data_IF_085022224877
#
_entry.id   IF_085022224877
#
_cell.length_a   1.000
_cell.length_b   1.000
_cell.length_c   1.000
_cell.angle_alpha   90.00
_cell.angle_beta   90.00
_cell.angle_gamma   90.00
#
_symmetry.space_group_name_H-M   'P 1'
#
loop_
_entity.id
_entity.type
_entity.pdbx_description
1 polymer ?
2 polymer ?
3 polymer ?
4 non-polymer ?
5 non-polymer ?
6 water ?
#
# COMPACT_ATOMS: atom_id res chain seq x y z
N UNK A 1 -1.14 -20.88 3.21
CA UNK A 1 -0.94 -20.38 1.86
C UNK A 1 0.46 -19.84 1.60
N UNK A 2 0.61 -19.08 0.53
CA UNK A 2 1.90 -18.47 0.22
C UNK A 2 2.06 -17.15 0.99
N UNK A 3 3.31 -16.74 1.15
CA UNK A 3 3.62 -15.57 1.98
C UNK A 3 4.77 -14.81 1.35
N UNK A 4 4.90 -13.55 1.76
CA UNK A 4 5.98 -12.72 1.24
C UNK A 4 6.43 -11.76 2.32
N UNK A 5 7.69 -11.38 2.24
CA UNK A 5 8.24 -10.27 2.99
C UNK A 5 8.72 -9.24 1.97
N UNK A 6 8.34 -7.99 2.17
CA UNK A 6 8.80 -6.96 1.24
C UNK A 6 9.17 -5.69 1.97
N UNK A 7 10.19 -5.03 1.45
CA UNK A 7 10.58 -3.70 1.93
C UNK A 7 10.35 -2.69 0.82
N UNK A 8 9.80 -1.54 1.22
CA UNK A 8 9.49 -0.44 0.30
C UNK A 8 10.33 0.77 0.69
N UNK A 9 11.22 1.18 -0.20
CA UNK A 9 12.14 2.29 0.01
C UNK A 9 11.74 3.47 -0.84
N UNK A 10 11.56 4.63 -0.21
CA UNK A 10 11.29 5.88 -0.89
C UNK A 10 12.32 6.91 -0.50
N UNK A 11 12.98 7.50 -1.49
CA UNK A 11 13.89 8.61 -1.25
C UNK A 11 13.50 9.78 -2.16
N UNK A 12 13.42 10.99 -1.60
CA UNK A 12 12.89 12.16 -2.30
C UNK A 12 13.82 13.35 -2.10
N UNK A 13 14.37 13.90 -3.19
CA UNK A 13 15.19 15.09 -3.03
C UNK A 13 14.31 16.33 -2.83
N UNK A 14 14.89 17.35 -2.19
CA UNK A 14 14.15 18.57 -1.88
C UNK A 14 15.14 19.73 -1.85
N UNK A 15 15.59 20.18 -3.03
CA UNK A 15 16.64 21.21 -3.08
C UNK A 15 16.21 22.45 -2.31
N UNK A 16 17.13 22.97 -1.49
CA UNK A 16 16.82 24.10 -0.62
C UNK A 16 16.28 23.72 0.74
N UNK A 17 15.97 22.45 0.99
CA UNK A 17 15.30 22.01 2.21
C UNK A 17 16.01 20.79 2.80
N UNK A 18 17.34 20.82 2.79
CA UNK A 18 18.14 19.74 3.34
C UNK A 18 18.35 18.61 2.37
N UNK A 19 18.79 17.49 2.90
CA UNK A 19 19.15 16.33 2.10
C UNK A 19 17.92 15.47 1.81
N UNK A 20 17.99 14.57 0.82
CA UNK A 20 16.80 13.77 0.48
C UNK A 20 16.31 12.92 1.64
N UNK A 21 15.00 12.97 1.90
CA UNK A 21 14.42 12.11 2.92
C UNK A 21 14.44 10.65 2.45
N UNK A 22 14.77 9.74 3.37
CA UNK A 22 14.77 8.30 3.10
C UNK A 22 13.82 7.64 4.09
N UNK A 23 12.85 6.90 3.58
CA UNK A 23 11.94 6.12 4.42
C UNK A 23 11.91 4.69 3.90
N UNK A 24 12.02 3.73 4.83
CA UNK A 24 11.88 2.32 4.52
C UNK A 24 10.77 1.74 5.37
N UNK A 25 9.84 1.02 4.74
CA UNK A 25 8.81 0.31 5.51
C UNK A 25 8.83 -1.15 5.09
N UNK A 26 8.68 -2.05 6.07
CA UNK A 26 8.72 -3.49 5.83
C UNK A 26 7.34 -4.12 6.07
N UNK A 27 6.99 -5.07 5.21
CA UNK A 27 5.71 -5.77 5.30
C UNK A 27 5.94 -7.28 5.26
N UNK A 28 5.13 -8.01 6.03
CA UNK A 28 4.89 -9.43 5.80
C UNK A 28 3.45 -9.55 5.33
N UNK A 29 3.26 -10.03 4.10
CA UNK A 29 1.95 -10.04 3.45
C UNK A 29 1.39 -8.63 3.57
N UNK A 30 0.17 -8.44 4.06
CA UNK A 30 -0.43 -7.13 4.19
C UNK A 30 -0.17 -6.43 5.50
N UNK A 31 0.74 -6.95 6.32
CA UNK A 31 0.95 -6.47 7.68
C UNK A 31 2.26 -5.69 7.76
N UNK A 32 2.17 -4.39 8.03
CA UNK A 32 3.41 -3.62 8.18
C UNK A 32 4.06 -3.99 9.52
N UNK A 33 5.37 -4.22 9.52
CA UNK A 33 6.00 -4.56 10.81
C UNK A 33 7.17 -3.68 11.23
N UNK A 34 7.84 -2.95 10.31
CA UNK A 34 8.90 -2.03 10.70
C UNK A 34 8.83 -0.73 9.90
N UNK A 35 9.46 0.32 10.44
CA UNK A 35 9.71 1.54 9.69
C UNK A 35 11.05 2.15 10.09
N UNK A 36 11.66 2.84 9.14
CA UNK A 36 12.78 3.75 9.38
C UNK A 36 12.52 5.02 8.59
N UNK A 37 12.76 6.17 9.22
CA UNK A 37 12.50 7.45 8.58
C UNK A 37 13.65 8.41 8.91
N UNK A 38 14.41 8.82 7.89
CA UNK A 38 15.54 9.72 8.16
C UNK A 38 15.09 11.08 8.69
N UNK A 39 13.82 11.43 8.54
CA UNK A 39 13.29 12.69 9.05
C UNK A 39 12.82 12.63 10.50
N UNK A 40 12.81 11.45 11.12
CA UNK A 40 12.46 11.40 12.54
C UNK A 40 13.51 12.14 13.37
N UNK A 41 13.11 12.62 14.55
CA UNK A 41 14.07 13.30 15.43
C UNK A 41 15.25 12.38 15.75
N UNK A 42 14.99 11.07 15.91
CA UNK A 42 16.02 10.07 16.18
C UNK A 42 15.82 8.88 15.26
N UNK A 43 16.31 8.96 14.02
CA UNK A 43 16.07 7.87 13.05
C UNK A 43 16.54 6.53 13.60
N UNK A 44 15.62 5.57 13.62
CA UNK A 44 16.00 4.21 13.96
C UNK A 44 14.93 3.29 13.41
N UNK A 45 15.28 2.03 13.22
CA UNK A 45 14.27 1.04 12.87
C UNK A 45 13.36 0.82 14.06
N UNK A 46 12.06 0.93 13.82
CA UNK A 46 11.09 0.90 14.90
C UNK A 46 10.04 -0.17 14.63
N UNK A 47 9.56 -0.84 15.67
CA UNK A 47 8.54 -1.88 15.45
C UNK A 47 7.21 -1.23 15.09
N UNK A 48 6.46 -1.90 14.22
CA UNK A 48 5.12 -1.42 13.86
C UNK A 48 4.06 -2.51 13.95
N UNK A 49 4.40 -3.67 14.49
CA UNK A 49 3.47 -4.75 14.79
C UNK A 49 3.91 -5.36 16.12
N UNK A 50 2.98 -5.91 16.90
CA UNK A 50 3.36 -6.39 18.23
C UNK A 50 4.34 -7.54 18.18
N UNK A 51 4.20 -8.47 17.24
CA UNK A 51 5.01 -9.68 17.33
C UNK A 51 6.49 -9.40 17.12
N UNK A 52 6.83 -8.35 16.37
CA UNK A 52 8.25 -8.09 16.11
C UNK A 52 8.95 -7.53 17.35
N UNK A 53 8.19 -7.03 18.33
CA UNK A 53 8.79 -6.37 19.49
C UNK A 53 9.67 -7.30 20.30
N UNK A 54 9.48 -8.62 20.20
CA UNK A 54 10.32 -9.53 20.94
C UNK A 54 11.70 -9.75 20.31
N UNK A 55 11.97 -9.21 19.12
CA UNK A 55 13.33 -9.27 18.61
C UNK A 55 14.26 -8.43 19.50
N UNK A 56 15.49 -8.91 19.65
CA UNK A 56 16.42 -8.33 20.61
C UNK A 56 17.13 -7.11 20.07
N UNK A 57 17.91 -6.48 20.96
CA UNK A 57 18.62 -5.25 20.58
C UNK A 57 19.42 -5.38 19.30
N UNK A 58 20.08 -6.53 19.08
CA UNK A 58 20.96 -6.65 17.93
C UNK A 58 20.17 -6.62 16.62
N UNK A 59 18.92 -7.10 16.64
CA UNK A 59 18.08 -6.95 15.45
C UNK A 59 17.85 -5.47 15.13
N UNK A 60 17.47 -4.68 16.14
CA UNK A 60 17.16 -3.28 15.90
C UNK A 60 18.41 -2.50 15.50
N UNK A 61 19.52 -2.72 16.19
CA UNK A 61 20.73 -1.96 15.84
C UNK A 61 21.23 -2.33 14.44
N UNK A 62 21.26 -3.62 14.11
CA UNK A 62 21.70 -4.01 12.78
C UNK A 62 20.83 -3.35 11.70
N UNK A 63 19.51 -3.38 11.88
CA UNK A 63 18.63 -2.76 10.89
C UNK A 63 18.82 -1.25 10.84
N UNK A 64 19.07 -0.60 11.99
CA UNK A 64 19.26 0.84 11.97
C UNK A 64 20.52 1.22 11.21
N UNK A 65 21.63 0.50 11.43
CA UNK A 65 22.85 0.77 10.67
C UNK A 65 22.65 0.54 9.18
N UNK A 66 21.93 -0.53 8.81
CA UNK A 66 21.69 -0.77 7.39
C UNK A 66 20.93 0.39 6.76
N UNK A 67 19.92 0.92 7.47
CA UNK A 67 19.10 1.98 6.90
C UNK A 67 19.83 3.31 6.85
N UNK A 68 20.71 3.59 7.82
CA UNK A 68 21.53 4.80 7.73
C UNK A 68 22.49 4.71 6.55
N UNK A 69 23.08 3.54 6.32
CA UNK A 69 23.91 3.32 5.14
C UNK A 69 23.08 3.45 3.85
N UNK A 70 21.94 2.77 3.79
CA UNK A 70 21.08 2.92 2.62
C UNK A 70 20.68 4.38 2.41
N UNK A 71 20.46 5.14 3.49
CA UNK A 71 20.17 6.57 3.32
C UNK A 71 21.25 7.27 2.50
N UNK A 72 22.52 7.00 2.80
CA UNK A 72 23.61 7.64 2.07
C UNK A 72 23.68 7.13 0.63
N UNK A 73 23.52 5.81 0.43
CA UNK A 73 23.58 5.26 -0.94
C UNK A 73 22.48 5.83 -1.82
N UNK A 74 21.27 6.01 -1.29
CA UNK A 74 20.21 6.54 -2.14
C UNK A 74 20.46 8.02 -2.47
N UNK A 75 21.04 8.77 -1.54
CA UNK A 75 21.37 10.15 -1.84
C UNK A 75 22.44 10.25 -2.92
N UNK A 76 23.47 9.39 -2.86
CA UNK A 76 24.43 9.36 -3.96
C UNK A 76 23.77 8.86 -5.24
N UNK A 77 22.88 7.87 -5.12
CA UNK A 77 22.14 7.43 -6.30
C UNK A 77 21.40 8.60 -6.94
N UNK A 78 20.67 9.38 -6.13
CA UNK A 78 19.89 10.50 -6.67
C UNK A 78 20.77 11.51 -7.38
N UNK A 79 21.97 11.78 -6.86
CA UNK A 79 22.90 12.67 -7.57
C UNK A 79 23.28 12.08 -8.91
N UNK A 80 23.62 10.78 -8.93
CA UNK A 80 24.00 10.12 -10.18
C UNK A 80 22.86 10.16 -11.18
N UNK A 81 21.63 9.89 -10.73
CA UNK A 81 20.49 9.83 -11.64
C UNK A 81 20.21 11.19 -12.25
N UNK A 82 20.41 12.24 -11.46
CA UNK A 82 20.29 13.60 -11.96
C UNK A 82 21.27 13.84 -13.10
N UNK A 83 22.51 13.37 -12.94
CA UNK A 83 23.46 13.43 -14.04
C UNK A 83 23.02 12.62 -15.25
N UNK A 84 22.52 11.40 -15.02
CA UNK A 84 22.18 10.52 -16.16
C UNK A 84 21.08 11.11 -17.02
N UNK A 85 20.19 11.90 -16.43
CA UNK A 85 19.05 12.47 -17.15
C UNK A 85 19.26 13.94 -17.47
N UNK A 86 20.45 14.48 -17.19
CA UNK A 86 20.77 15.85 -17.49
C UNK A 86 19.81 16.81 -16.78
N UNK A 87 19.48 16.51 -15.53
CA UNK A 87 18.48 17.31 -14.83
C UNK A 87 19.11 18.39 -13.95
N UNK A 88 18.38 19.48 -13.80
CA UNK A 88 18.86 20.61 -13.01
C UNK A 88 19.00 20.24 -11.53
N UNK A 89 19.80 21.03 -10.81
CA UNK A 89 19.93 20.93 -9.36
C UNK A 89 18.68 21.41 -8.63
N UNK A 90 17.75 22.05 -9.32
CA UNK A 90 16.67 22.78 -8.68
C UNK A 90 15.39 21.97 -8.51
N UNK A 91 15.27 20.80 -9.10
CA UNK A 91 14.04 20.05 -9.05
C UNK A 91 14.07 18.94 -8.03
N UNK A 92 12.88 18.56 -7.58
CA UNK A 92 12.72 17.43 -6.67
C UNK A 92 12.51 16.15 -7.48
N UNK A 93 13.23 15.08 -7.09
CA UNK A 93 13.06 13.78 -7.74
C UNK A 93 12.88 12.66 -6.72
N UNK A 94 12.33 11.54 -7.19
CA UNK A 94 11.96 10.41 -6.33
C UNK A 94 12.67 9.16 -6.81
N UNK A 95 13.31 8.43 -5.90
CA UNK A 95 13.90 7.12 -6.19
C UNK A 95 13.24 6.12 -5.28
N UNK A 96 12.62 5.08 -5.86
CA UNK A 96 11.88 4.06 -5.12
C UNK A 96 12.50 2.70 -5.36
N UNK A 97 12.52 1.84 -4.34
CA UNK A 97 12.88 0.47 -4.63
C UNK A 97 12.05 -0.45 -3.75
N UNK A 98 11.73 -1.62 -4.29
CA UNK A 98 10.99 -2.64 -3.56
C UNK A 98 11.69 -3.98 -3.74
N UNK A 99 11.91 -4.69 -2.63
CA UNK A 99 12.61 -5.98 -2.72
C UNK A 99 12.11 -6.93 -1.63
N UNK A 100 12.33 -8.22 -1.84
CA UNK A 100 11.82 -9.21 -0.91
C UNK A 100 11.66 -10.58 -1.57
N UNK A 101 11.10 -11.49 -0.80
CA UNK A 101 10.99 -12.88 -1.20
C UNK A 101 9.54 -13.34 -1.06
N UNK A 102 9.16 -14.33 -1.87
CA UNK A 102 7.88 -15.02 -1.73
C UNK A 102 8.18 -16.47 -1.39
N UNK A 103 7.40 -17.06 -0.50
CA UNK A 103 7.57 -18.48 -0.19
C UNK A 103 6.22 -19.20 -0.34
N UNK A 104 6.31 -20.49 -0.65
CA UNK A 104 5.14 -21.30 -0.79
C UNK A 104 4.66 -21.84 0.54
N UNK A 105 3.49 -22.50 0.51
CA UNK A 105 2.98 -23.11 1.75
C UNK A 105 4.02 -23.95 2.49
N UNK A 106 4.96 -24.57 1.78
CA UNK A 106 6.00 -25.37 2.41
C UNK A 106 7.25 -24.57 2.76
N UNK A 107 7.16 -23.24 2.80
CA UNK A 107 8.27 -22.41 3.19
C UNK A 107 9.42 -22.29 2.20
N UNK A 108 9.32 -22.93 1.02
CA UNK A 108 10.39 -22.89 0.03
C UNK A 108 10.31 -21.59 -0.76
N UNK A 109 11.47 -21.04 -1.13
CA UNK A 109 11.47 -19.84 -1.95
C UNK A 109 10.66 -20.06 -3.22
N UNK A 110 9.70 -19.15 -3.48
CA UNK A 110 8.98 -19.18 -4.74
C UNK A 110 9.62 -18.24 -5.76
N UNK A 111 10.02 -17.04 -5.34
CA UNK A 111 10.80 -16.14 -6.18
C UNK A 111 11.24 -14.93 -5.36
N UNK A 112 12.28 -14.26 -5.87
CA UNK A 112 12.82 -13.07 -5.21
C UNK A 112 12.55 -11.84 -6.06
N UNK A 113 12.64 -10.65 -5.46
CA UNK A 113 12.36 -9.40 -6.17
C UNK A 113 13.36 -8.34 -5.77
N UNK A 114 13.72 -7.48 -6.73
CA UNK A 114 14.50 -6.28 -6.45
C UNK A 114 14.32 -5.32 -7.63
N UNK A 115 13.37 -4.39 -7.48
CA UNK A 115 13.00 -3.45 -8.52
C UNK A 115 13.21 -2.03 -8.04
N UNK A 116 13.63 -1.15 -8.95
CA UNK A 116 13.82 0.27 -8.69
C UNK A 116 13.11 1.09 -9.76
N UNK A 117 12.68 2.30 -9.37
CA UNK A 117 11.98 3.24 -10.24
C UNK A 117 12.47 4.64 -9.96
N UNK A 118 12.52 5.46 -11.00
CA UNK A 118 12.93 6.86 -10.87
C UNK A 118 11.84 7.78 -11.40
N UNK A 119 11.46 8.76 -10.58
CA UNK A 119 10.37 9.68 -10.92
C UNK A 119 9.13 8.93 -11.39
N UNK A 120 8.87 7.78 -10.76
CA UNK A 120 7.68 7.00 -11.03
C UNK A 120 7.74 6.05 -12.21
N UNK A 121 8.88 5.93 -12.89
CA UNK A 121 9.03 5.05 -14.03
C UNK A 121 9.97 3.91 -13.68
N UNK A 122 9.62 2.69 -14.09
CA UNK A 122 10.54 1.58 -13.91
C UNK A 122 11.92 1.94 -14.46
N UNK A 123 12.95 1.64 -13.67
CA UNK A 123 14.33 1.99 -14.01
C UNK A 123 15.16 0.73 -14.21
N UNK A 124 15.34 -0.09 -13.16
CA UNK A 124 16.08 -1.34 -13.31
C UNK A 124 15.46 -2.37 -12.38
N UNK A 125 15.51 -3.64 -12.80
CA UNK A 125 14.94 -4.73 -12.00
C UNK A 125 15.82 -5.96 -12.13
N UNK A 126 16.00 -6.66 -11.02
CA UNK A 126 16.61 -7.98 -11.03
C UNK A 126 15.62 -8.98 -11.66
N UNK A 127 16.09 -9.74 -12.65
CA UNK A 127 15.23 -10.73 -13.28
C UNK A 127 14.95 -11.90 -12.33
N UNK A 128 13.95 -12.71 -12.71
CA UNK A 128 13.55 -13.81 -11.82
C UNK A 128 14.69 -14.80 -11.61
N UNK A 129 15.62 -14.91 -12.57
CA UNK A 129 16.79 -15.78 -12.39
C UNK A 129 17.71 -15.34 -11.25
N UNK A 130 17.48 -14.16 -10.68
CA UNK A 130 18.33 -13.57 -9.64
C UNK A 130 19.78 -13.48 -10.07
N UNK A 131 20.04 -13.42 -11.37
CA UNK A 131 21.42 -13.37 -11.86
C UNK A 131 21.66 -12.30 -12.91
N UNK A 132 20.61 -11.74 -13.54
CA UNK A 132 20.73 -10.76 -14.61
C UNK A 132 19.72 -9.63 -14.38
N UNK A 133 19.91 -8.51 -15.09
CA UNK A 133 19.15 -7.28 -14.89
C UNK A 133 18.36 -6.91 -16.14
N UNK A 134 17.23 -6.24 -15.94
CA UNK A 134 16.50 -5.59 -17.04
C UNK A 134 16.58 -4.08 -16.80
N UNK A 135 17.29 -3.38 -17.68
CA UNK A 135 17.42 -1.93 -17.64
C UNK A 135 16.40 -1.31 -18.58
N UNK A 136 15.70 -0.27 -18.10
CA UNK A 136 14.63 0.34 -18.88
C UNK A 136 15.12 1.30 -19.96
N UNK A 137 16.35 1.84 -19.86
CA UNK A 137 16.78 2.87 -20.80
C UNK A 137 18.29 2.97 -20.72
N UNK A 138 18.88 3.91 -21.48
CA UNK A 138 20.34 3.95 -21.50
C UNK A 138 20.91 4.42 -20.17
N UNK A 139 20.16 5.25 -19.43
CA UNK A 139 20.58 5.58 -18.06
C UNK A 139 20.72 4.32 -17.21
N UNK A 140 19.66 3.51 -17.14
CA UNK A 140 19.73 2.30 -16.32
C UNK A 140 20.80 1.34 -16.82
N UNK A 141 21.18 1.41 -18.10
CA UNK A 141 22.26 0.54 -18.57
C UNK A 141 23.60 0.92 -17.95
N UNK A 142 23.80 2.21 -17.62
CA UNK A 142 24.97 2.61 -16.86
C UNK A 142 24.95 1.98 -15.48
N UNK A 143 23.82 2.11 -14.79
CA UNK A 143 23.66 1.40 -13.51
C UNK A 143 23.92 -0.09 -13.67
N UNK A 144 23.35 -0.71 -14.71
CA UNK A 144 23.54 -2.14 -14.91
C UNK A 144 25.02 -2.50 -15.03
N UNK A 145 25.78 -1.70 -15.79
CA UNK A 145 27.21 -1.95 -15.94
C UNK A 145 27.94 -1.86 -14.61
N UNK A 146 27.62 -0.85 -13.79
CA UNK A 146 28.21 -0.77 -12.46
C UNK A 146 27.85 -1.98 -11.61
N UNK A 147 26.60 -2.41 -11.66
CA UNK A 147 26.18 -3.50 -10.76
C UNK A 147 26.72 -4.84 -11.24
N UNK A 148 26.88 -5.02 -12.55
CA UNK A 148 27.54 -6.23 -13.03
C UNK A 148 28.99 -6.27 -12.58
N UNK A 149 29.73 -5.16 -12.70
CA UNK A 149 31.12 -5.15 -12.27
C UNK A 149 31.23 -5.40 -10.75
N UNK A 150 30.34 -4.80 -9.96
CA UNK A 150 30.33 -5.01 -8.50
C UNK A 150 29.64 -6.31 -8.08
N UNK A 151 29.22 -7.14 -9.01
CA UNK A 151 28.47 -8.38 -8.76
C UNK A 151 27.38 -8.21 -7.70
N UNK A 152 26.50 -7.26 -7.95
CA UNK A 152 25.39 -7.02 -7.06
C UNK A 152 24.37 -8.15 -7.13
N UNK A 153 24.12 -8.69 -8.33
CA UNK A 153 23.11 -9.74 -8.44
C UNK A 153 23.46 -10.95 -7.59
N UNK A 154 24.75 -11.34 -7.57
CA UNK A 154 25.18 -12.47 -6.75
C UNK A 154 24.96 -12.20 -5.27
N UNK A 155 25.14 -10.95 -4.85
CA UNK A 155 24.97 -10.63 -3.45
C UNK A 155 23.49 -10.51 -3.09
N UNK A 156 22.70 -9.94 -4.00
CA UNK A 156 21.24 -9.97 -3.83
C UNK A 156 20.73 -11.41 -3.79
N UNK A 157 21.19 -12.25 -4.71
CA UNK A 157 20.74 -13.64 -4.70
C UNK A 157 21.01 -14.30 -3.34
N UNK A 158 22.19 -14.09 -2.79
CA UNK A 158 22.52 -14.67 -1.49
C UNK A 158 21.55 -14.18 -0.42
N UNK A 159 21.28 -12.87 -0.41
CA UNK A 159 20.36 -12.33 0.59
C UNK A 159 18.98 -12.94 0.44
N UNK A 160 18.48 -13.01 -0.80
CA UNK A 160 17.09 -13.38 -1.03
C UNK A 160 16.85 -14.85 -0.74
N UNK A 161 17.81 -15.71 -1.11
CA UNK A 161 17.67 -17.15 -0.87
C UNK A 161 18.00 -17.54 0.56
N UNK A 162 18.77 -16.73 1.28
CA UNK A 162 19.21 -17.02 2.62
C UNK A 162 18.43 -16.20 3.62
N UNK A 163 18.96 -15.02 3.98
CA UNK A 163 18.40 -14.18 5.03
C UNK A 163 16.90 -13.96 4.86
N UNK A 164 16.47 -13.52 3.68
CA UNK A 164 15.07 -13.14 3.48
C UNK A 164 14.11 -14.30 3.79
N UNK A 165 14.37 -15.47 3.21
CA UNK A 165 13.46 -16.60 3.41
C UNK A 165 13.52 -17.09 4.85
N UNK A 166 14.71 -17.16 5.43
CA UNK A 166 14.84 -17.55 6.83
C UNK A 166 14.09 -16.58 7.75
N UNK A 167 14.26 -15.27 7.54
CA UNK A 167 13.59 -14.35 8.45
C UNK A 167 12.09 -14.26 8.19
N UNK A 168 11.66 -14.38 6.92
CA UNK A 168 10.23 -14.50 6.67
C UNK A 168 9.65 -15.67 7.46
N UNK A 169 10.30 -16.83 7.40
CA UNK A 169 9.79 -18.00 8.11
C UNK A 169 9.79 -17.76 9.62
N UNK A 170 10.82 -17.10 10.14
CA UNK A 170 10.83 -16.76 11.56
C UNK A 170 9.68 -15.82 11.92
N UNK A 171 9.46 -14.77 11.12
CA UNK A 171 8.38 -13.85 11.43
C UNK A 171 7.03 -14.55 11.38
N UNK A 172 6.82 -15.39 10.38
CA UNK A 172 5.56 -16.10 10.25
C UNK A 172 5.29 -16.94 11.48
N UNK A 173 6.34 -17.52 12.05
CA UNK A 173 6.17 -18.32 13.26
C UNK A 173 5.89 -17.41 14.47
N UNK A 174 6.75 -16.40 14.70
CA UNK A 174 6.52 -15.52 15.84
C UNK A 174 5.17 -14.83 15.78
N UNK A 175 4.67 -14.51 14.59
CA UNK A 175 3.43 -13.78 14.45
C UNK A 175 2.29 -14.63 13.96
N UNK A 176 2.38 -15.95 14.17
CA UNK A 176 1.43 -16.88 13.55
C UNK A 176 -0.02 -16.56 13.95
N UNK A 177 -0.23 -16.06 15.16
CA UNK A 177 -1.59 -15.77 15.62
C UNK A 177 -2.30 -14.72 14.76
N UNK A 178 -1.54 -13.89 14.04
CA UNK A 178 -2.12 -12.90 13.13
C UNK A 178 -1.72 -13.15 11.68
N UNK A 179 -0.43 -13.35 11.40
CA UNK A 179 0.00 -13.53 10.02
C UNK A 179 -0.61 -14.77 9.39
N UNK A 180 -0.76 -15.84 10.16
CA UNK A 180 -1.31 -17.08 9.59
C UNK A 180 -2.79 -17.25 9.90
N UNK A 181 -3.48 -16.15 10.21
CA UNK A 181 -4.91 -16.16 10.48
C UNK A 181 -5.61 -15.37 9.39
N UNK A 182 -6.42 -16.04 8.56
CA UNK A 182 -7.28 -15.34 7.62
C UNK A 182 -8.57 -14.94 8.32
N UNK A 183 -8.90 -13.63 8.32
CA UNK A 183 -10.19 -13.16 8.86
C UNK A 183 -11.18 -12.97 7.72
N UNK A 184 -12.30 -13.69 7.72
CA UNK A 184 -13.26 -13.60 6.61
C UNK A 184 -13.94 -12.24 6.59
N UNK A 185 -14.47 -11.82 5.45
CA UNK A 185 -15.21 -10.56 5.43
C UNK A 185 -16.60 -10.74 6.02
N UNK A 186 -17.04 -9.71 6.76
CA UNK A 186 -18.47 -9.51 7.04
C UNK A 186 -19.12 -8.91 5.81
N UNK A 187 -20.25 -9.48 5.39
CA UNK A 187 -20.82 -9.12 4.10
C UNK A 187 -22.26 -8.66 4.25
N UNK A 188 -22.66 -7.73 3.38
CA UNK A 188 -24.04 -7.27 3.31
C UNK A 188 -24.30 -6.68 1.92
N UNK A 189 -25.58 -6.63 1.54
CA UNK A 189 -26.03 -5.96 0.33
C UNK A 189 -26.96 -4.82 0.74
N UNK A 190 -26.60 -3.60 0.38
CA UNK A 190 -27.45 -2.43 0.59
C UNK A 190 -28.10 -2.01 -0.73
N UNK A 191 -29.15 -1.22 -0.61
CA UNK A 191 -30.00 -0.88 -1.75
C UNK A 191 -30.27 0.61 -1.69
N UNK A 192 -29.91 1.32 -2.75
CA UNK A 192 -29.93 2.78 -2.76
C UNK A 192 -30.68 3.27 -3.98
N UNK A 193 -31.94 3.69 -3.84
CA UNK A 193 -32.73 4.12 -4.99
C UNK A 193 -32.07 5.32 -5.68
N UNK A 194 -32.07 5.28 -7.01
CA UNK A 194 -31.62 6.42 -7.83
C UNK A 194 -32.80 7.22 -8.35
N UNK A 195 -33.79 6.53 -8.90
CA UNK A 195 -34.94 7.12 -9.56
C UNK A 195 -36.04 6.06 -9.56
N UNK A 196 -37.15 6.39 -10.23
CA UNK A 196 -38.23 5.41 -10.41
C UNK A 196 -37.79 4.17 -11.18
N UNK A 197 -36.72 4.28 -11.97
CA UNK A 197 -36.36 3.23 -12.91
C UNK A 197 -35.16 2.40 -12.49
N UNK A 198 -34.34 2.89 -11.57
CA UNK A 198 -33.04 2.30 -11.29
C UNK A 198 -32.71 2.43 -9.81
N UNK A 199 -31.89 1.50 -9.33
CA UNK A 199 -31.38 1.53 -7.96
C UNK A 199 -29.97 0.93 -7.92
N UNK A 200 -29.24 1.30 -6.89
CA UNK A 200 -27.90 0.79 -6.69
C UNK A 200 -27.94 -0.36 -5.70
N UNK A 201 -27.33 -1.47 -6.09
CA UNK A 201 -27.09 -2.59 -5.20
C UNK A 201 -25.61 -2.56 -4.87
N UNK A 202 -25.27 -2.42 -3.59
CA UNK A 202 -23.88 -2.33 -3.16
C UNK A 202 -23.57 -3.53 -2.29
N UNK A 203 -22.59 -4.33 -2.71
CA UNK A 203 -22.14 -5.49 -1.97
C UNK A 203 -20.91 -5.14 -1.14
N UNK A 204 -21.02 -5.27 0.19
CA UNK A 204 -19.99 -4.91 1.14
C UNK A 204 -19.20 -6.11 1.64
N UNK A 205 -17.87 -5.93 1.74
CA UNK A 205 -16.98 -6.84 2.43
C UNK A 205 -16.18 -6.04 3.44
N UNK A 206 -16.39 -6.31 4.73
CA UNK A 206 -15.78 -5.53 5.81
C UNK A 206 -14.97 -6.43 6.74
N UNK A 207 -13.82 -5.92 7.16
CA UNK A 207 -13.06 -6.53 8.23
C UNK A 207 -12.21 -7.71 7.86
N UNK A 208 -11.82 -7.86 6.60
CA UNK A 208 -11.13 -9.08 6.19
C UNK A 208 -9.61 -8.90 6.13
N UNK A 209 -8.92 -10.04 6.13
CA UNK A 209 -7.46 -10.11 6.08
C UNK A 209 -7.11 -11.53 5.64
N UNK A 210 -6.23 -11.71 4.63
CA UNK A 210 -5.47 -10.69 3.90
C UNK A 210 -6.33 -9.91 2.92
N UNK A 211 -5.69 -9.01 2.17
CA UNK A 211 -6.39 -8.08 1.29
C UNK A 211 -6.99 -8.77 0.07
N UNK A 212 -6.42 -9.90 -0.34
CA UNK A 212 -6.92 -10.61 -1.52
C UNK A 212 -8.36 -11.05 -1.32
N UNK A 213 -9.21 -10.69 -2.28
CA UNK A 213 -10.63 -11.02 -2.24
C UNK A 213 -11.15 -10.94 -3.67
N UNK A 214 -12.20 -11.70 -3.98
CA UNK A 214 -12.91 -11.51 -5.24
C UNK A 214 -14.37 -11.23 -4.90
N UNK A 215 -14.86 -10.11 -5.42
CA UNK A 215 -16.16 -9.55 -5.08
C UNK A 215 -16.81 -9.19 -6.41
N UNK A 216 -17.82 -9.94 -6.82
CA UNK A 216 -18.37 -9.83 -8.18
C UNK A 216 -19.90 -9.86 -8.14
N UNK A 217 -20.50 -9.14 -9.08
CA UNK A 217 -21.95 -9.16 -9.29
C UNK A 217 -22.27 -9.98 -10.54
N UNK A 218 -23.33 -10.77 -10.47
CA UNK A 218 -23.81 -11.49 -11.64
C UNK A 218 -25.28 -11.18 -11.89
N UNK A 219 -25.64 -11.08 -13.17
CA UNK A 219 -27.02 -10.93 -13.63
C UNK A 219 -27.41 -12.18 -14.41
N UNK A 220 -28.40 -12.91 -13.92
CA UNK A 220 -28.77 -14.19 -14.52
C UNK A 220 -27.53 -15.06 -14.73
N UNK A 221 -26.54 -14.89 -13.85
CA UNK A 221 -25.32 -15.69 -13.88
C UNK A 221 -24.23 -15.19 -14.79
N UNK A 222 -24.43 -14.07 -15.50
CA UNK A 222 -23.36 -13.48 -16.29
C UNK A 222 -22.63 -12.45 -15.44
N UNK A 223 -21.31 -12.52 -15.45
CA UNK A 223 -20.52 -11.54 -14.71
C UNK A 223 -20.79 -10.14 -15.26
N UNK A 224 -20.93 -9.18 -14.35
CA UNK A 224 -21.22 -7.80 -14.69
C UNK A 224 -19.98 -6.91 -14.57
N UNK A 225 -18.80 -7.45 -14.87
CA UNK A 225 -17.56 -6.72 -14.61
C UNK A 225 -17.58 -5.34 -15.23
N UNK A 226 -18.08 -5.23 -16.47
CA UNK A 226 -18.11 -3.96 -17.18
C UNK A 226 -19.10 -2.96 -16.57
N UNK A 227 -20.11 -3.43 -15.84
CA UNK A 227 -21.10 -2.54 -15.25
C UNK A 227 -20.97 -2.40 -13.75
N UNK A 228 -19.87 -2.89 -13.16
CA UNK A 228 -19.67 -2.88 -11.72
C UNK A 228 -18.69 -1.77 -11.33
N UNK A 229 -19.08 -0.96 -10.35
CA UNK A 229 -18.12 -0.05 -9.73
C UNK A 229 -17.47 -0.80 -8.57
N UNK A 230 -16.20 -1.13 -8.74
CA UNK A 230 -15.41 -1.85 -7.75
C UNK A 230 -14.40 -0.87 -7.16
N UNK A 231 -14.60 -0.46 -5.91
CA UNK A 231 -13.66 0.47 -5.30
C UNK A 231 -12.38 -0.28 -4.95
N UNK A 232 -11.28 0.46 -4.91
CA UNK A 232 -10.02 -0.14 -4.47
C UNK A 232 -10.15 -0.62 -3.03
N UNK A 233 -9.57 -1.79 -2.77
CA UNK A 233 -9.50 -2.32 -1.41
C UNK A 233 -8.84 -1.30 -0.50
N UNK A 234 -9.44 -1.06 0.66
CA UNK A 234 -9.01 0.06 1.50
C UNK A 234 -8.76 -0.42 2.93
N UNK A 235 -7.76 0.13 3.60
CA UNK A 235 -7.46 -0.31 4.97
C UNK A 235 -8.45 0.25 5.96
N UNK A 236 -8.88 -0.59 6.89
CA UNK A 236 -9.81 -0.13 7.90
C UNK A 236 -9.12 0.63 9.02
N UNK A 237 -7.81 0.46 9.17
CA UNK A 237 -7.05 1.06 10.24
C UNK A 237 -6.70 0.12 11.37
N UNK A 238 -7.36 -1.04 11.45
CA UNK A 238 -7.11 -2.01 12.49
C UNK A 238 -6.42 -3.27 11.96
N UNK A 239 -5.74 -3.17 10.82
CA UNK A 239 -5.04 -4.27 10.14
C UNK A 239 -5.92 -4.93 9.09
N UNK A 240 -7.24 -4.81 9.21
CA UNK A 240 -8.14 -5.42 8.25
C UNK A 240 -8.45 -4.47 7.10
N UNK A 241 -9.19 -4.98 6.12
CA UNK A 241 -9.47 -4.25 4.89
C UNK A 241 -10.96 -4.22 4.61
N UNK A 242 -11.34 -3.34 3.69
CA UNK A 242 -12.73 -3.20 3.25
C UNK A 242 -12.78 -3.09 1.73
N UNK A 243 -13.91 -3.51 1.15
CA UNK A 243 -14.13 -3.36 -0.28
C UNK A 243 -15.63 -3.41 -0.54
N UNK A 244 -16.07 -2.71 -1.59
CA UNK A 244 -17.44 -2.90 -2.04
C UNK A 244 -17.55 -2.84 -3.56
N UNK A 245 -18.64 -3.43 -4.06
CA UNK A 245 -18.96 -3.44 -5.48
C UNK A 245 -20.41 -3.05 -5.65
N UNK A 246 -20.69 -2.20 -6.62
CA UNK A 246 -22.06 -1.74 -6.84
C UNK A 246 -22.41 -1.89 -8.31
N UNK A 247 -23.66 -2.25 -8.59
CA UNK A 247 -24.21 -2.29 -9.93
C UNK A 247 -25.50 -1.48 -9.87
N UNK A 248 -25.87 -0.89 -10.99
CA UNK A 248 -27.12 -0.14 -11.09
C UNK A 248 -28.13 -1.03 -11.81
N UNK A 249 -29.26 -1.29 -11.17
CA UNK A 249 -30.15 -2.31 -11.71
C UNK A 249 -31.53 -1.74 -12.00
N UNK A 250 -32.23 -2.29 -12.99
CA UNK A 250 -33.60 -1.82 -13.25
C UNK A 250 -34.48 -2.12 -12.05
N UNK A 251 -35.34 -1.16 -11.73
CA UNK A 251 -36.26 -1.35 -10.62
C UNK A 251 -37.11 -2.58 -10.86
N UNK A 252 -37.14 -3.48 -9.87
CA UNK A 252 -37.90 -4.71 -9.95
C UNK A 252 -37.15 -5.90 -10.50
N UNK A 253 -35.91 -5.72 -10.96
CA UNK A 253 -35.07 -6.80 -11.44
C UNK A 253 -34.03 -7.25 -10.40
N UNK A 254 -34.18 -6.83 -9.13
CA UNK A 254 -33.12 -7.01 -8.15
C UNK A 254 -32.74 -8.48 -7.99
N UNK A 255 -33.73 -9.37 -7.96
CA UNK A 255 -33.46 -10.77 -7.68
C UNK A 255 -32.72 -11.48 -8.80
N UNK A 256 -32.65 -10.88 -10.00
CA UNK A 256 -31.78 -11.47 -11.01
C UNK A 256 -30.29 -11.22 -10.74
N UNK A 257 -29.94 -10.53 -9.66
CA UNK A 257 -28.57 -10.12 -9.38
C UNK A 257 -28.04 -10.85 -8.15
N UNK A 258 -26.86 -11.45 -8.28
CA UNK A 258 -26.22 -12.08 -7.14
C UNK A 258 -24.81 -11.54 -6.95
N UNK A 259 -24.44 -11.36 -5.69
CA UNK A 259 -23.09 -10.97 -5.31
C UNK A 259 -22.35 -12.20 -4.80
N UNK A 260 -21.14 -12.41 -5.32
CA UNK A 260 -20.32 -13.57 -5.00
C UNK A 260 -19.03 -13.11 -4.36
N UNK A 261 -18.70 -13.70 -3.20
CA UNK A 261 -17.55 -13.30 -2.40
C UNK A 261 -16.65 -14.52 -2.18
N UNK A 262 -15.38 -14.41 -2.55
CA UNK A 262 -14.40 -15.44 -2.30
C UNK A 262 -13.27 -14.84 -1.48
N UNK A 263 -12.90 -15.51 -0.38
CA UNK A 263 -11.84 -15.07 0.50
C UNK A 263 -11.31 -16.29 1.24
N UNK A 264 -9.99 -16.28 1.47
CA UNK A 264 -9.34 -17.42 2.13
C UNK A 264 -9.94 -17.70 3.50
N UNK A 265 -10.52 -16.70 4.16
CA UNK A 265 -11.06 -16.93 5.48
C UNK A 265 -12.44 -17.54 5.52
N UNK A 266 -13.13 -17.61 4.38
CA UNK A 266 -14.51 -18.12 4.36
C UNK A 266 -14.50 -19.64 4.32
N UNK A 267 -15.35 -20.31 5.11
CA UNK A 267 -15.46 -21.77 4.95
C UNK A 267 -15.95 -22.17 3.57
N UNK A 268 -16.79 -21.33 2.94
CA UNK A 268 -17.45 -21.55 1.66
C UNK A 268 -17.55 -20.20 0.98
N UNK A 269 -17.31 -20.10 -0.33
CA UNK A 269 -17.61 -18.85 -1.02
C UNK A 269 -19.08 -18.49 -0.80
N UNK A 270 -19.35 -17.19 -0.78
CA UNK A 270 -20.66 -16.66 -0.41
C UNK A 270 -21.41 -16.19 -1.65
N UNK A 271 -22.72 -16.40 -1.64
CA UNK A 271 -23.61 -15.86 -2.66
C UNK A 271 -24.66 -15.01 -1.97
N UNK A 272 -24.70 -13.73 -2.30
CA UNK A 272 -25.55 -12.76 -1.62
C UNK A 272 -26.60 -12.24 -2.59
N UNK A 273 -27.80 -12.01 -2.07
CA UNK A 273 -28.87 -11.30 -2.76
C UNK A 273 -29.39 -10.20 -1.85
N UNK A 274 -30.03 -9.20 -2.47
CA UNK A 274 -30.73 -8.15 -1.73
C UNK A 274 -31.88 -8.74 -0.91
N UNK A 275 -31.80 -8.59 0.43
CA UNK A 275 -32.86 -9.01 1.34
C UNK A 275 -33.56 -7.75 1.86
N UNK A 276 -34.67 -7.31 1.24
CA UNK A 276 -35.35 -6.10 1.72
C UNK A 276 -35.93 -6.26 3.13
N UNK B 1 8.47 14.58 -15.67
CA UNK B 1 7.99 13.78 -14.55
C UNK B 1 6.69 13.08 -14.91
N UNK B 2 6.55 11.83 -14.50
CA UNK B 2 5.24 11.20 -14.41
C UNK B 2 4.54 11.75 -13.17
N UNK B 3 3.33 12.28 -13.34
CA UNK B 3 2.52 12.76 -12.23
C UNK B 3 1.17 12.07 -12.27
N UNK B 4 0.66 11.67 -11.11
CA UNK B 4 -0.57 10.88 -11.05
C UNK B 4 -1.48 11.48 -10.00
N UNK B 5 -2.71 11.67 -10.34
CA UNK B 5 -3.52 12.40 -9.40
C UNK B 5 -4.11 11.44 -8.36
N UNK B 6 -4.30 11.88 -7.13
CA UNK B 6 -4.76 10.94 -6.09
C UNK B 6 -6.20 10.53 -6.27
N UNK B 7 -6.45 9.26 -5.98
CA UNK B 7 -7.77 8.80 -5.60
C UNK B 7 -7.98 9.07 -4.12
N UNK B 8 -9.25 9.29 -3.73
CA UNK B 8 -9.59 9.58 -2.35
C UNK B 8 -10.84 8.81 -1.98
N UNK B 9 -10.79 8.09 -0.86
CA UNK B 9 -11.96 7.48 -0.25
C UNK B 9 -12.05 7.97 1.19
N UNK B 10 -13.24 8.41 1.59
CA UNK B 10 -13.51 8.79 2.97
C UNK B 10 -14.60 7.86 3.49
N UNK B 11 -14.37 7.26 4.65
CA UNK B 11 -15.23 6.20 5.14
C UNK B 11 -14.90 5.96 6.60
N UNK B 12 -15.74 5.15 7.25
CA UNK B 12 -15.54 4.84 8.67
C UNK B 12 -14.99 3.43 8.85
N UNK B 13 -14.28 3.24 9.96
CA UNK B 13 -13.73 1.92 10.25
C UNK B 13 -14.86 0.90 10.38
N UNK B 14 -15.90 1.27 11.14
CA UNK B 14 -17.07 0.45 11.39
C UNK B 14 -18.30 1.12 10.80
N UNK B 15 -19.31 0.36 10.37
CA UNK B 15 -20.57 0.99 9.96
C UNK B 15 -20.99 2.03 10.99
N UNK B 16 -21.50 3.16 10.50
CA UNK B 16 -21.69 4.31 11.38
C UNK B 16 -23.00 4.18 12.16
N UNK B 17 -22.92 4.38 13.46
CA UNK B 17 -24.07 4.35 14.36
C UNK B 17 -24.06 5.69 15.12
N UNK B 18 -24.96 6.60 14.74
CA UNK B 18 -25.04 7.92 15.36
C UNK B 18 -24.90 7.81 16.88
N UNK B 19 -23.97 8.59 17.45
CA UNK B 19 -23.73 8.55 18.87
C UNK B 19 -22.70 7.54 19.36
N UNK B 20 -22.35 6.54 18.54
CA UNK B 20 -21.35 5.55 18.92
C UNK B 20 -20.00 5.90 18.30
N UNK B 21 -18.95 5.81 19.10
CA UNK B 21 -17.61 6.20 18.67
C UNK B 21 -17.07 5.27 17.58
N UNK B 22 -16.14 5.81 16.79
CA UNK B 22 -15.79 5.23 15.50
C UNK B 22 -14.48 5.85 15.05
N UNK B 23 -14.05 5.51 13.84
CA UNK B 23 -12.85 6.07 13.27
C UNK B 23 -13.16 6.57 11.88
N UNK B 24 -12.78 7.83 11.61
CA UNK B 24 -12.96 8.43 10.30
C UNK B 24 -11.67 8.25 9.50
N UNK B 25 -11.81 7.71 8.30
CA UNK B 25 -10.65 7.40 7.46
C UNK B 25 -10.70 8.23 6.18
N UNK B 26 -9.54 8.75 5.81
CA UNK B 26 -9.31 9.28 4.47
C UNK B 26 -8.10 8.56 3.87
N UNK B 27 -8.34 7.72 2.88
CA UNK B 27 -7.31 6.92 2.25
C UNK B 27 -7.01 7.54 0.90
N UNK B 28 -5.79 8.05 0.75
CA UNK B 28 -5.35 8.66 -0.51
C UNK B 28 -4.37 7.70 -1.18
N UNK B 29 -4.59 7.42 -2.46
CA UNK B 29 -3.80 6.41 -3.14
C UNK B 29 -3.62 6.77 -4.60
N UNK B 30 -2.74 6.01 -5.27
CA UNK B 30 -2.48 6.18 -6.68
C UNK B 30 -1.76 7.44 -7.09
N UNK B 31 -1.22 8.24 -6.18
CA UNK B 31 -0.64 9.51 -6.59
C UNK B 31 0.89 9.46 -6.75
N UNK B 32 1.40 10.44 -7.49
CA UNK B 32 2.83 10.62 -7.69
C UNK B 32 3.00 12.06 -8.15
N UNK B 33 3.98 12.83 -7.62
CA UNK B 33 4.94 12.49 -6.55
C UNK B 33 4.31 12.34 -5.17
N UNK B 34 5.15 12.15 -4.15
CA UNK B 34 4.68 11.77 -2.83
C UNK B 34 4.22 12.93 -1.99
N UNK B 35 4.63 14.15 -2.30
CA UNK B 35 4.22 15.30 -1.52
C UNK B 35 2.70 15.51 -1.63
N UNK B 36 2.02 15.51 -0.50
CA UNK B 36 0.58 15.67 -0.48
C UNK B 36 0.18 16.30 0.85
N UNK B 37 -0.92 17.03 0.85
CA UNK B 37 -1.47 17.59 2.08
C UNK B 37 -2.88 17.06 2.26
N UNK B 38 -3.14 16.51 3.45
CA UNK B 38 -4.44 15.92 3.74
C UNK B 38 -4.95 16.50 5.05
N UNK B 39 -6.20 16.94 5.06
CA UNK B 39 -6.85 17.35 6.29
C UNK B 39 -8.20 16.65 6.44
N UNK B 40 -8.50 16.26 7.68
CA UNK B 40 -9.84 15.83 8.03
C UNK B 40 -10.59 17.04 8.55
N UNK B 41 -11.84 17.20 8.10
CA UNK B 41 -12.67 18.37 8.41
C UNK B 41 -13.94 17.94 9.13
N UNK B 42 -14.29 18.70 10.17
CA UNK B 42 -15.57 18.56 10.86
C UNK B 42 -16.29 19.89 10.74
N UNK B 43 -17.43 19.89 10.07
CA UNK B 43 -18.19 21.10 9.78
C UNK B 43 -17.29 22.19 9.22
N UNK B 44 -16.46 21.79 8.24
CA UNK B 44 -15.59 22.70 7.54
C UNK B 44 -14.32 23.15 8.27
N UNK B 45 -14.14 22.77 9.53
CA UNK B 45 -12.94 23.12 10.27
C UNK B 45 -12.01 21.92 10.40
N UNK B 46 -10.71 22.20 10.47
CA UNK B 46 -9.70 21.15 10.43
C UNK B 46 -9.54 20.48 11.79
N UNK B 47 -9.63 19.15 11.80
CA UNK B 47 -9.46 18.37 13.02
C UNK B 47 -7.98 18.30 13.36
N UNK B 48 -7.66 18.42 14.65
CA UNK B 48 -6.27 18.56 15.03
C UNK B 48 -5.60 17.20 15.31
N UNK B 49 -6.29 16.27 15.96
CA UNK B 49 -5.68 14.97 16.28
C UNK B 49 -5.92 14.02 15.11
N UNK B 50 -5.03 14.10 14.12
CA UNK B 50 -5.12 13.25 12.93
C UNK B 50 -3.79 12.50 12.77
N UNK B 51 -3.83 11.18 12.83
CA UNK B 51 -2.68 10.34 12.59
C UNK B 51 -2.68 9.85 11.14
N UNK B 52 -1.52 9.37 10.70
CA UNK B 52 -1.41 8.86 9.35
C UNK B 52 -0.38 7.74 9.31
N UNK B 53 -0.50 6.90 8.28
CA UNK B 53 0.36 5.75 8.13
C UNK B 53 1.72 6.16 7.58
N UNK B 54 2.69 5.27 7.68
CA UNK B 54 3.99 5.50 7.08
C UNK B 54 3.91 5.42 5.56
N UNK B 55 4.57 6.37 4.89
CA UNK B 55 4.51 6.42 3.43
C UNK B 55 4.97 5.11 2.79
N UNK B 56 4.12 4.53 1.95
CA UNK B 56 4.46 3.32 1.20
C UNK B 56 3.90 3.47 -0.21
N UNK B 57 4.04 2.43 -1.04
CA UNK B 57 3.57 2.53 -2.41
C UNK B 57 3.17 1.16 -2.96
N UNK B 58 2.39 1.19 -4.04
CA UNK B 58 1.84 -0.01 -4.66
C UNK B 58 2.79 -0.59 -5.70
N UNK B 59 2.36 -1.69 -6.32
CA UNK B 59 3.16 -2.38 -7.34
C UNK B 59 3.44 -1.50 -8.55
N UNK B 60 2.56 -0.55 -8.85
CA UNK B 60 2.79 0.38 -9.96
C UNK B 60 3.56 1.63 -9.53
N UNK B 61 4.17 1.62 -8.34
CA UNK B 61 4.99 2.70 -7.80
C UNK B 61 4.17 3.89 -7.28
N UNK B 62 2.86 3.91 -7.43
CA UNK B 62 2.06 5.04 -6.90
C UNK B 62 1.96 4.94 -5.38
N UNK B 63 1.96 6.11 -4.71
CA UNK B 63 1.99 6.15 -3.25
C UNK B 63 0.59 6.02 -2.65
N UNK B 64 0.53 5.64 -1.37
CA UNK B 64 -0.74 5.64 -0.63
C UNK B 64 -0.50 6.01 0.83
N UNK B 65 -1.48 6.68 1.41
CA UNK B 65 -1.47 7.05 2.82
C UNK B 65 -2.87 6.93 3.40
N UNK B 66 -2.94 6.55 4.67
CA UNK B 66 -4.19 6.54 5.41
C UNK B 66 -4.10 7.58 6.51
N UNK B 67 -4.99 8.56 6.49
CA UNK B 67 -5.17 9.53 7.57
C UNK B 67 -6.42 9.15 8.35
N UNK B 68 -6.34 9.18 9.67
CA UNK B 68 -7.49 8.76 10.46
C UNK B 68 -7.58 9.56 11.74
N UNK B 69 -8.79 9.60 12.28
CA UNK B 69 -9.05 10.23 13.56
C UNK B 69 -10.28 9.60 14.20
N UNK B 70 -10.28 9.57 15.53
CA UNK B 70 -11.47 9.14 16.27
C UNK B 70 -12.61 10.11 16.04
N UNK B 71 -13.83 9.58 16.03
CA UNK B 71 -14.98 10.47 15.90
C UNK B 71 -16.28 9.77 16.27
N UNK B 72 -17.30 10.57 16.52
CA UNK B 72 -18.64 10.07 16.81
C UNK B 72 -19.64 10.67 15.83
N UNK B 73 -20.14 9.88 14.89
CA UNK B 73 -21.12 10.40 13.93
C UNK B 73 -22.40 10.89 14.61
N UNK B 74 -23.09 11.79 13.92
CA UNK B 74 -24.35 12.37 14.34
C UNK B 74 -25.09 12.82 13.08
N UNK B 75 -26.41 13.00 13.21
CA UNK B 75 -27.20 13.37 12.03
C UNK B 75 -26.84 14.77 11.52
N UNK B 76 -26.44 15.67 12.40
CA UNK B 76 -26.19 17.03 11.97
C UNK B 76 -24.74 17.26 11.52
N UNK B 77 -23.76 16.60 12.12
CA UNK B 77 -22.37 16.88 11.81
C UNK B 77 -21.98 16.32 10.45
N UNK B 78 -21.22 17.10 9.68
CA UNK B 78 -20.74 16.71 8.36
C UNK B 78 -19.22 16.65 8.37
N UNK B 79 -18.68 15.50 8.01
CA UNK B 79 -17.23 15.34 7.97
C UNK B 79 -16.76 15.26 6.52
N UNK B 80 -15.51 15.66 6.29
CA UNK B 80 -14.97 15.64 4.93
C UNK B 80 -13.46 15.46 4.97
N UNK B 81 -12.91 15.13 3.80
CA UNK B 81 -11.47 15.04 3.60
C UNK B 81 -11.06 16.06 2.54
N UNK B 82 -9.97 16.80 2.81
CA UNK B 82 -9.47 17.85 1.92
C UNK B 82 -8.04 17.51 1.54
N UNK B 83 -7.79 17.36 0.25
CA UNK B 83 -6.51 16.87 -0.28
C UNK B 83 -5.93 17.90 -1.23
N UNK B 84 -4.65 18.22 -1.06
CA UNK B 84 -3.95 19.06 -1.99
C UNK B 84 -2.72 18.34 -2.51
N UNK B 85 -2.48 18.49 -3.80
CA UNK B 85 -1.43 17.77 -4.50
C UNK B 85 -1.11 18.54 -5.77
N UNK B 86 0.13 18.42 -6.23
CA UNK B 86 0.59 19.19 -7.39
C UNK B 86 -0.28 18.94 -8.61
N UNK B 87 -0.99 17.82 -8.67
CA UNK B 87 -1.80 17.55 -9.86
C UNK B 87 -3.16 18.24 -9.85
N UNK B 88 -3.52 18.95 -8.79
CA UNK B 88 -4.87 19.49 -8.61
C UNK B 88 -4.85 21.00 -8.72
N UNK B 89 -5.79 21.57 -9.48
CA UNK B 89 -5.80 23.04 -9.61
C UNK B 89 -6.33 23.71 -8.34
N UNK B 90 -7.14 23.01 -7.57
CA UNK B 90 -7.55 23.46 -6.25
C UNK B 90 -7.62 22.24 -5.34
N UNK B 91 -7.52 22.45 -4.03
CA UNK B 91 -7.74 21.34 -3.10
C UNK B 91 -9.09 20.69 -3.34
N UNK B 92 -9.09 19.36 -3.36
CA UNK B 92 -10.32 18.60 -3.53
C UNK B 92 -10.89 18.26 -2.16
N UNK B 93 -12.19 18.49 -1.99
CA UNK B 93 -12.90 18.12 -0.77
C UNK B 93 -13.80 16.96 -1.12
N UNK B 94 -13.74 15.90 -0.33
CA UNK B 94 -14.62 14.74 -0.47
C UNK B 94 -15.39 14.60 0.84
N UNK B 95 -16.72 14.64 0.75
CA UNK B 95 -17.59 14.51 1.91
C UNK B 95 -17.72 13.04 2.32
N UNK B 96 -17.72 12.80 3.63
CA UNK B 96 -18.03 11.46 4.11
C UNK B 96 -19.49 11.16 3.87
N UNK B 97 -19.73 10.05 3.18
CA UNK B 97 -21.07 9.53 2.94
C UNK B 97 -21.12 8.14 3.57
N UNK B 98 -21.99 7.97 4.57
CA UNK B 98 -21.95 6.74 5.36
C UNK B 98 -22.42 5.52 4.58
N UNK B 99 -23.01 5.68 3.40
CA UNK B 99 -23.30 4.52 2.56
C UNK B 99 -22.18 4.22 1.58
N UNK B 100 -21.00 4.78 1.77
CA UNK B 100 -19.89 4.51 0.86
C UNK B 100 -18.59 4.36 1.65
N UNK C 1 16.16 -9.25 8.73
CA UNK C 1 16.64 -7.88 8.54
C UNK C 1 16.73 -7.48 7.06
N UNK C 2 16.99 -6.19 6.87
CA UNK C 2 17.11 -5.60 5.53
C UNK C 2 18.47 -5.94 4.92
N UNK C 3 18.60 -5.59 3.65
CA UNK C 3 19.83 -5.76 2.89
C UNK C 3 20.49 -4.39 2.70
N UNK C 4 21.80 -4.36 2.78
CA UNK C 4 22.55 -3.13 2.51
C UNK C 4 22.89 -3.13 1.03
N UNK C 5 22.45 -2.11 0.33
CA UNK C 5 22.48 -2.15 -1.12
C UNK C 5 23.87 -1.75 -1.61
N UNK C 6 24.52 -2.73 -2.25
CA UNK C 6 25.97 -2.81 -2.45
C UNK C 6 26.51 -1.72 -3.32
N UNK C 7 25.65 -1.04 -4.09
CA UNK C 7 26.15 0.05 -4.90
C UNK C 7 25.06 1.10 -5.04
N UNK C 8 25.50 2.34 -5.06
CA UNK C 8 24.74 3.43 -5.64
C UNK C 8 24.36 3.08 -7.07
N UNK C 9 23.26 3.64 -7.56
CA UNK C 9 22.89 3.49 -8.96
C UNK C 9 23.87 4.20 -9.86
#
# INVERSE_FOLDING_TARGET
GSHSMRYFHTSVSRPGRGEPRFISVGYVDGTQFVRFDSDAASPRTEPRAPWIEQEGPEYWDRNTQISKTNTQTYRESLRNLRGYYNQSEAGSHTLQRMYGCDVGPDGRLLRGHDQSAYDGKDYIALNEDLSSWTAADTAAQITQRKWEAARVAEQLRAYLEGTCVEWLRRHLENGKETLQRADPPKTHVTHHPISDHEATLRCWALGFYPAEITLTWQRDGEDQTQDTELVETRPAGDRTFQKWAAVVVPSGEEQRYTCHVQHEGLPKPLTLRWEP
MIQRTPKIQVYSRHPAENGKSNFLNCYVSGFHPSDIEVDLLKNGERIEKVEHSDLSFSKDWSFYLLYYTEFTPTEKDEYACRVNHVTLSQPKIVKWDRDM
PEMTFFSVK
#
